data_IF_206816511367
#
_entry.id   IF_206816511367
#
_cell.length_a   1.000
_cell.length_b   1.000
_cell.length_c   1.000
_cell.angle_alpha   90.00
_cell.angle_beta   90.00
_cell.angle_gamma   90.00
#
_symmetry.space_group_name_H-M   'P 1'
#
loop_
_entity.id
_entity.type
_entity.pdbx_description
1 polymer ?
#
# COMPACT_ATOMS: atom_id res chain seq x y z
N UNK A 1 -7.05 -1.69 -8.78
CA UNK A 1 -7.31 -1.26 -8.34
C UNK A 1 -6.80 -1.05 -6.91
N UNK A 2 -5.71 0.09 -6.12
CA UNK A 2 -5.04 0.02 -4.89
C UNK A 2 -5.81 1.02 -4.17
N UNK A 3 -5.53 0.43 -2.52
CA UNK A 3 -6.16 0.54 -1.40
C UNK A 3 -6.11 2.05 -1.57
N UNK A 4 -6.56 3.41 -0.95
CA UNK A 4 -5.55 4.76 -0.89
C UNK A 4 -5.89 5.09 0.47
N UNK A 5 -5.32 6.22 0.48
CA UNK A 5 -5.99 6.86 2.16
C UNK A 5 -7.09 8.07 1.65
N UNK A 6 -7.73 8.49 2.78
CA UNK A 6 -8.62 9.29 2.25
C UNK A 6 -7.35 10.51 1.98
N UNK A 7 -7.85 11.67 1.53
CA UNK A 7 -7.58 13.10 1.17
C UNK A 7 -8.36 13.70 1.88
N UNK A 8 -7.84 15.34 2.15
CA UNK A 8 -8.39 16.20 3.06
C UNK A 8 -9.83 16.82 2.36
N UNK A 9 -9.95 16.83 1.04
CA UNK A 9 -11.29 16.92 0.68
C UNK A 9 -12.33 15.64 1.06
N UNK A 10 -11.93 14.64 0.91
CA UNK A 10 -12.58 13.57 1.62
C UNK A 10 -12.81 13.41 2.46
N UNK A 11 -12.37 14.10 3.94
CA UNK A 11 -12.82 14.69 5.55
C UNK A 11 -14.33 15.32 5.10
N UNK A 12 -15.06 14.27 6.03
CA UNK A 12 -16.27 14.98 5.57
C UNK A 12 -16.42 15.97 7.01
N UNK A 13 -17.65 17.23 6.98
CA UNK A 13 -17.39 18.02 8.00
C UNK A 13 -18.18 17.00 9.62
N UNK A 14 -18.69 16.21 9.69
CA UNK A 14 -18.81 15.05 10.43
C UNK A 14 -17.87 14.70 11.28
N UNK A 15 -17.58 15.31 12.53
CA UNK A 15 -16.96 14.97 13.39
C UNK A 15 -16.41 13.32 13.73
N UNK A 16 -17.27 12.43 13.82
CA UNK A 16 -18.44 11.05 14.14
C UNK A 16 -17.12 10.77 12.83
N UNK A 17 -17.54 11.07 11.61
CA UNK A 17 -17.07 10.08 10.72
C UNK A 17 -15.49 10.49 9.84
N UNK A 18 -15.24 12.09 10.24
CA UNK A 18 -13.68 12.26 9.80
C UNK A 18 -12.89 11.90 11.17
N UNK A 19 -13.00 11.39 11.98
CA UNK A 19 -12.41 10.33 13.00
C UNK A 19 -12.27 9.28 12.46
N UNK A 20 -13.65 8.19 11.67
CA UNK A 20 -12.92 7.00 11.32
C UNK A 20 -11.80 6.82 9.86
N UNK A 21 -11.99 8.42 9.16
CA UNK A 21 -11.54 7.99 8.04
C UNK A 21 -9.85 8.07 8.80
N UNK A 22 -9.36 9.17 9.42
CA UNK A 22 -8.30 9.13 10.08
C UNK A 22 -7.72 8.19 10.15
N UNK A 23 -8.18 7.41 11.39
CA UNK A 23 -8.18 6.30 12.05
C UNK A 23 -7.71 4.97 10.73
N UNK A 24 -8.23 5.18 9.72
CA UNK A 24 -8.37 3.98 8.32
C UNK A 24 -6.69 4.88 7.98
N UNK A 25 -6.58 6.25 7.84
CA UNK A 25 -5.64 6.25 7.32
C UNK A 25 -4.36 5.92 8.12
N UNK A 26 -4.43 6.35 9.43
CA UNK A 26 -3.56 5.89 10.28
C UNK A 26 -3.25 4.13 9.90
N UNK A 27 -4.05 3.36 10.36
CA UNK A 27 -4.02 1.83 10.19
C UNK A 27 -3.89 1.80 8.71
N UNK A 28 -3.98 2.16 7.69
CA UNK A 28 -3.17 2.06 6.22
C UNK A 28 -1.97 1.99 6.20
N UNK A 29 -1.85 3.16 6.38
CA UNK A 29 -0.07 3.92 6.75
C UNK A 29 0.80 2.99 7.40
N UNK A 30 0.57 2.44 8.66
CA UNK A 30 0.88 1.98 9.81
C UNK A 30 1.11 0.51 8.82
N UNK A 31 0.20 -0.48 8.04
CA UNK A 31 0.61 -1.54 7.43
C UNK A 31 1.14 -1.37 6.13
N UNK A 32 1.47 -0.47 5.64
CA UNK A 32 2.26 -0.02 4.58
C UNK A 32 3.46 -0.18 4.91
N UNK A 33 3.95 0.67 6.16
CA UNK A 33 5.13 0.30 6.41
C UNK A 33 5.76 -0.51 6.71
N UNK A 34 4.76 -1.56 7.15
CA UNK A 34 5.23 -3.17 7.70
C UNK A 34 5.70 -3.71 5.98
N UNK A 35 4.89 -3.41 5.15
CA UNK A 35 4.83 -4.12 4.10
C UNK A 35 6.16 -3.59 3.28
N UNK A 36 6.24 -2.12 3.57
CA UNK A 36 7.33 -1.53 2.71
C UNK A 36 8.57 -1.96 3.39
N UNK A 37 8.66 -1.94 4.62
CA UNK A 37 10.03 -2.53 5.41
C UNK A 37 10.36 -3.87 5.02
N UNK A 38 9.23 -4.70 5.01
CA UNK A 38 9.69 -6.28 4.49
C UNK A 38 10.10 -6.64 3.36
N UNK A 39 9.63 -5.29 2.29
CA UNK A 39 9.63 -5.89 0.94
C UNK A 39 11.36 -4.87 1.01
N UNK A 40 11.72 -4.18 1.85
CA UNK A 40 12.96 -3.26 1.87
C UNK A 40 14.29 -3.90 1.93
N UNK A 41 14.31 -5.14 3.15
CA UNK A 41 15.03 -6.13 3.53
C UNK A 41 15.08 -7.42 2.53
N UNK A 42 13.80 -7.56 1.79
CA UNK A 42 13.95 -8.55 0.44
C UNK A 42 14.74 -7.64 -0.67
N UNK A 43 14.73 -6.38 -0.98
CA UNK A 43 15.67 -5.92 -2.21
C UNK A 43 16.67 -5.78 -1.42
N UNK A 44 17.25 -5.62 -0.23
CA UNK A 44 18.57 -5.64 -0.08
C UNK A 44 19.30 -6.94 0.63
N UNK A 45 18.31 -8.09 0.63
CA UNK A 45 18.94 -9.58 0.73
C UNK A 45 19.16 -9.88 -0.52
N UNK A 46 18.39 -9.35 -1.43
CA UNK A 46 18.46 -10.61 -2.85
C UNK A 46 18.26 -9.52 -3.88
N UNK A 47 19.97 -8.94 -4.46
CA UNK A 47 20.02 -7.71 -5.52
C UNK A 47 18.55 -8.03 -6.79
N UNK A 48 18.81 -9.34 -7.06
CA UNK A 48 17.73 -9.43 -7.97
C UNK A 48 16.68 -8.97 -8.22
N UNK A 49 16.11 -7.92 -7.05
CA UNK A 49 14.68 -8.11 -7.22
C UNK A 49 14.88 -6.07 -7.75
N UNK A 50 16.28 -5.72 -7.60
CA UNK A 50 16.53 -4.12 -8.17
C UNK A 50 16.61 -3.99 -9.85
N UNK A 51 16.95 -5.27 -10.42
CA UNK A 51 17.58 -5.08 -11.81
C UNK A 51 16.35 -6.00 -12.89
N UNK A 52 15.20 -6.88 -11.85
CA UNK A 52 14.46 -7.87 -12.69
C UNK A 52 13.64 -6.48 -13.66
N UNK A 53 13.50 -7.03 -15.21
CA UNK A 53 12.83 -6.62 -16.19
C UNK A 53 12.04 -7.74 -16.14
N UNK A 54 10.98 -7.94 -15.44
CA UNK A 54 9.72 -9.12 -15.95
C UNK A 54 8.79 -8.52 -16.34
N UNK A 55 8.36 -8.77 -17.47
CA UNK A 55 7.17 -8.49 -18.62
C UNK A 55 5.65 -9.21 -18.06
N UNK A 56 6.15 -10.51 -17.30
CA UNK A 56 4.95 -11.39 -17.07
C UNK A 56 4.77 -11.36 -15.25
N UNK A 57 3.70 -10.74 -14.90
CA UNK A 57 3.03 -10.18 -13.62
C UNK A 57 2.66 -12.27 -12.60
N UNK A 58 2.70 -12.93 -13.31
CA UNK A 58 2.75 -14.33 -12.49
C UNK A 58 4.14 -14.71 -12.45
N UNK A 59 5.10 -14.39 -13.64
CA UNK A 59 6.14 -14.71 -13.20
C UNK A 59 7.16 -13.94 -12.21
N UNK A 60 6.70 -12.57 -12.05
CA UNK A 60 7.23 -11.97 -11.20
C UNK A 60 6.33 -12.78 -9.65
N UNK A 61 5.21 -13.28 -9.49
CA UNK A 61 4.72 -13.51 -8.25
C UNK A 61 5.10 -14.67 -7.68
N UNK A 62 5.88 -15.94 -8.91
CA UNK A 62 6.11 -17.01 -8.33
C UNK A 62 7.98 -16.30 -7.60
N UNK A 63 8.24 -15.40 -8.45
CA UNK A 63 10.13 -15.13 -7.71
C UNK A 63 9.82 -14.51 -6.42
N UNK A 64 8.28 -13.71 -6.10
CA UNK A 64 8.33 -13.05 -5.10
C UNK A 64 8.03 -14.39 -3.70
N UNK A 65 6.90 -15.16 -4.30
CA UNK A 65 7.34 -16.21 -3.65
C UNK A 65 8.21 -17.14 -3.11
N UNK A 66 8.88 -16.86 -3.97
CA UNK A 66 10.35 -18.29 -3.80
C UNK A 66 11.12 -17.35 -2.96
N UNK A 67 11.32 -16.32 -3.04
CA UNK A 67 12.57 -15.34 -2.59
C UNK A 67 11.91 -15.19 -0.85
N UNK A 68 10.58 -14.84 -0.19
CA UNK A 68 10.00 -14.82 0.93
C UNK A 68 10.19 -16.43 1.35
N UNK A 69 10.13 -17.72 0.95
CA UNK A 69 10.55 -18.90 1.28
C UNK A 69 11.95 -19.18 1.57
N UNK A 70 12.76 -18.58 0.92
CA UNK A 70 14.11 -18.42 1.54
C UNK A 70 14.80 -17.64 2.04
N UNK A 71 14.59 -16.12 2.48
CA UNK A 71 14.14 -15.61 3.45
C UNK A 71 13.42 -16.36 5.20
N UNK A 72 12.52 -16.35 4.87
CA UNK A 72 11.85 -17.57 6.37
C UNK A 72 13.13 -18.75 6.36
N UNK A 73 13.92 -19.30 5.02
CA UNK A 73 14.91 -20.29 5.59
C UNK A 73 15.99 -19.75 6.14
N UNK A 74 16.22 -18.67 5.73
CA UNK A 74 17.88 -18.06 6.24
C UNK A 74 17.70 -17.20 7.33
N UNK A 75 16.29 -16.89 8.04
CA UNK A 75 16.39 -16.25 9.09
C UNK A 75 16.21 -17.34 10.08
N UNK A 76 15.47 -18.14 9.78
CA UNK A 76 15.78 -20.05 10.78
C UNK A 76 16.79 -19.93 11.15
N UNK A 77 18.09 -19.90 10.25
CA UNK A 77 19.16 -20.63 10.26
C UNK A 77 20.63 -19.41 10.86
N UNK A 78 19.34 -18.22 10.95
CA UNK A 78 20.25 -16.89 11.86
C UNK A 78 21.57 -16.54 10.70
N UNK A 79 20.45 -16.57 9.54
CA UNK A 79 21.50 -16.08 8.67
C UNK A 79 21.86 -14.61 8.29
N UNK A 80 22.81 -13.19 9.15
CA UNK A 80 23.01 -11.96 8.64
C UNK A 80 22.97 -11.55 7.65
N UNK A 81 21.67 -10.80 7.24
CA UNK A 81 21.62 -10.49 5.79
C UNK A 81 23.16 -8.76 5.56
N UNK A 82 23.63 -8.59 6.47
CA UNK A 82 24.92 -7.67 6.99
C UNK A 82 26.08 -8.38 6.48
N UNK A 83 26.19 -9.49 6.39
CA UNK A 83 27.06 -9.93 6.01
C UNK A 83 27.35 -10.10 4.39
N UNK A 84 26.80 -9.63 3.59
CA UNK A 84 26.44 -9.44 2.03
C UNK A 84 27.21 -8.55 1.82
N UNK A 85 27.89 -8.36 0.69
CA UNK A 85 28.95 -6.98 0.78
C UNK A 85 28.06 -5.97 0.24
N UNK A 86 27.39 -5.63 -0.54
CA UNK A 86 25.83 -4.84 -0.41
C UNK A 86 24.87 -4.88 -0.21
N UNK A 87 24.51 -5.10 0.88
CA UNK A 87 23.52 -5.16 1.85
C UNK A 87 23.09 -3.34 2.03
N UNK A 88 21.76 -3.42 1.63
CA UNK A 88 21.65 -2.22 1.79
C UNK A 88 19.57 -2.42 2.24
N UNK A 89 19.04 -1.54 3.71
CA UNK A 89 17.66 -1.83 3.95
C UNK A 89 17.24 -0.72 3.93
N UNK A 90 17.98 0.18 3.39
CA UNK A 90 17.91 1.48 3.03
C UNK A 90 16.68 1.79 1.96
N UNK A 91 15.34 2.24 2.28
CA UNK A 91 14.23 2.44 1.24
C UNK A 91 14.52 3.46 -0.21
N UNK A 92 14.79 2.94 -0.97
CA UNK A 92 15.33 3.88 -2.31
C UNK A 92 14.76 5.15 -2.28
N UNK A 93 15.32 6.42 -2.07
CA UNK A 93 15.14 7.74 -1.38
C UNK A 93 14.42 8.40 -2.77
N UNK A 94 13.83 8.14 -3.42
CA UNK A 94 12.88 8.91 -4.29
C UNK A 94 11.56 8.09 -5.44
N UNK A 95 11.43 6.91 -4.88
CA UNK A 95 10.16 5.92 -4.83
C UNK A 95 9.22 7.24 -4.91
N UNK A 96 8.46 8.03 -5.78
CA UNK A 96 7.39 8.60 -5.01
C UNK A 96 6.04 7.93 -4.92
N UNK A 97 5.63 8.13 -3.92
CA UNK A 97 4.53 7.60 -3.04
C UNK A 97 3.46 7.24 -4.67
N UNK A 98 3.44 6.21 -4.90
CA UNK A 98 1.81 6.28 -5.87
C UNK A 98 0.80 6.93 -4.99
N UNK A 99 0.27 7.61 -4.86
CA UNK A 99 -0.73 8.91 -4.65
C UNK A 99 -1.05 8.75 -5.98
N UNK A 100 -1.39 7.86 -6.31
CA UNK A 100 -2.75 7.95 -7.46
C UNK A 100 -3.81 8.93 -7.62
N UNK A 101 -3.71 9.57 -8.67
CA UNK A 101 -4.36 10.99 -8.22
C UNK A 101 -5.70 10.22 -8.54
N UNK A 102 -6.38 11.43 -7.83
CA UNK A 102 -8.21 11.35 -8.52
C UNK A 102 -8.31 11.68 -9.58
N UNK A 103 -9.09 11.13 -10.76
CA UNK A 103 -9.04 11.31 -11.77
C UNK A 103 -9.82 13.04 -11.79
N UNK A 104 -8.79 13.95 -12.34
CA UNK A 104 -8.69 15.19 -12.12
C UNK A 104 -10.36 16.62 -12.29
N UNK A 105 -11.14 15.23 -13.12
CA UNK A 105 -12.56 15.61 -13.14
C UNK A 105 -13.57 15.70 -12.36
N UNK A 106 -13.20 15.25 -11.11
CA UNK A 106 -14.00 15.10 -10.10
C UNK A 106 -13.76 16.40 -8.74
N UNK A 107 -12.76 16.74 -9.55
CA UNK A 107 -12.88 18.15 -8.15
C UNK A 107 -13.72 19.46 -8.37
N UNK A 108 -14.74 19.39 -8.96
CA UNK A 108 -16.35 20.46 -8.89
C UNK A 108 -17.07 20.54 -7.61
N UNK A 109 -16.71 21.12 -6.63
CA UNK A 109 -18.08 21.41 -5.73
C UNK A 109 -19.04 20.34 -5.32
N UNK A 110 -18.73 20.00 -4.46
CA UNK A 110 -20.06 19.15 -3.06
C UNK A 110 -19.55 17.90 -3.83
N UNK A 111 -19.15 17.09 -3.12
CA UNK A 111 -19.15 15.58 -2.44
C UNK A 111 -20.35 14.57 -1.88
N UNK A 112 -21.52 15.54 -1.92
CA UNK A 112 -22.53 15.97 -1.26
C UNK A 112 -23.68 15.61 -2.77
N UNK A 113 -22.86 15.80 -3.89
CA UNK A 113 -23.43 15.50 -5.58
C UNK A 113 -23.72 13.87 -5.41
N UNK A 114 -24.48 13.44 -5.91
CA UNK A 114 -25.34 11.78 -6.44
C UNK A 114 -23.83 11.36 -7.71
N UNK A 115 -22.89 11.37 -7.01
CA UNK A 115 -21.53 10.28 -7.92
C UNK A 115 -22.28 9.12 -8.32
N UNK A 116 -21.83 8.66 -9.03
CA UNK A 116 -22.54 7.71 -9.63
C UNK A 116 -21.92 6.11 -9.61
N UNK A 117 -22.23 4.93 -8.93
CA UNK A 117 -21.33 4.08 -8.06
C UNK A 117 -20.19 3.64 -8.81
N UNK A 118 -20.14 3.43 -10.41
CA UNK A 118 -19.24 3.48 -11.42
C UNK A 118 -17.86 4.41 -11.20
N UNK A 119 -18.16 5.55 -10.67
CA UNK A 119 -17.41 6.81 -10.29
C UNK A 119 -16.94 6.41 -9.10
N UNK A 120 -17.41 6.43 -7.74
CA UNK A 120 -17.26 6.12 -6.78
C UNK A 120 -16.54 4.54 -6.70
N UNK A 121 -16.36 3.68 -7.49
CA UNK A 121 -15.69 2.39 -7.66
C UNK A 121 -14.51 2.91 -8.57
N UNK A 122 -14.59 3.39 -9.56
CA UNK A 122 -13.41 4.02 -10.17
C UNK A 122 -12.66 4.53 -9.72
N UNK A 123 -12.89 5.85 -8.46
CA UNK A 123 -11.86 6.21 -7.67
C UNK A 123 -11.76 5.50 -6.56
N UNK A 124 -12.06 4.41 -6.14
CA UNK A 124 -11.80 3.26 -5.11
C UNK A 124 -12.43 3.64 -3.54
N UNK A 125 -13.35 5.00 -3.87
CA UNK A 125 -14.05 5.59 -2.54
C UNK A 125 -15.17 4.43 -2.38
N UNK A 126 -15.93 3.90 -2.72
CA UNK A 126 -16.81 2.88 -2.71
C UNK A 126 -16.13 1.77 -1.89
N UNK A 127 -14.79 1.16 -2.10
CA UNK A 127 -14.05 0.33 -1.99
C UNK A 127 -13.64 0.81 -0.13
N UNK A 128 -13.05 1.95 0.02
CA UNK A 128 -12.96 2.31 1.29
C UNK A 128 -13.79 2.44 2.29
N UNK A 129 -14.94 2.61 1.64
CA UNK A 129 -16.53 3.18 2.74
C UNK A 129 -16.83 1.47 3.41
N UNK A 130 -16.71 0.06 2.22
CA UNK A 130 -16.95 -0.60 2.65
C UNK A 130 -15.98 -0.86 3.27
N UNK A 131 -14.78 -1.18 3.10
CA UNK A 131 -13.52 -1.46 4.54
C UNK A 131 -13.86 -0.87 5.68
N UNK A 132 -14.19 0.46 5.95
CA UNK A 132 -14.88 1.08 7.00
C UNK A 132 -15.41 0.71 7.94
N UNK A 133 -16.91 0.33 6.93
CA UNK A 133 -17.84 -0.75 7.28
C UNK A 133 -17.63 -1.61 8.12
N UNK A 134 -16.62 -2.34 7.63
CA UNK A 134 -16.27 -3.84 8.27
C UNK A 134 -15.14 -3.82 9.48
N UNK A 135 -14.44 -2.62 9.44
CA UNK A 135 -13.84 -2.13 10.60
C UNK A 135 -14.94 -1.78 11.93
N UNK A 136 -15.78 -1.49 11.42
CA UNK A 136 -17.28 -0.62 12.63
C UNK A 136 -18.15 -1.69 12.95
N UNK A 137 -18.09 -2.60 12.29
CA UNK A 137 -18.83 -4.02 12.72
C UNK A 137 -17.62 -5.08 13.47
N UNK A 138 -16.51 -5.15 13.48
CA UNK A 138 -15.76 -5.83 13.97
C UNK A 138 -15.03 -5.47 15.42
N UNK A 139 -15.73 -4.19 16.20
CA UNK A 139 -15.62 -3.48 17.13
C UNK A 139 -17.31 -3.79 18.28
#
# INVERSE_FOLDING_TARGET
>A
YSIRPFNDYDLTTDPYESRCRRRFNRRLSSLRIFVEHAFGCLKGRFPILRSMSCHDVDEVYKILESLMVIHNILERFQDDPADIEDFDDEEDEGVAEVRGEAPAHLGGENLDGDLSNDELYATGLLRRKWLLNLMRSEL
#
